data_IF_520908798272
#
_entry.id   IF_520908798272
#
_cell.length_a   1.000
_cell.length_b   1.000
_cell.length_c   1.000
_cell.angle_alpha   90.00
_cell.angle_beta   90.00
_cell.angle_gamma   90.00
#
_symmetry.space_group_name_H-M   'P 1'
#
loop_
_entity.id
_entity.type
_entity.pdbx_description
1 polymer ?
#
# COMPACT_ATOMS: atom_id res chain seq x y z
N UNK A 1 -2.61 -7.76 -11.26
CA UNK A 1 -1.77 -6.51 -10.88
C UNK A 1 -2.51 -6.36 -9.37
N UNK A 2 -1.52 -6.24 -8.06
CA UNK A 2 -2.26 -5.68 -6.71
C UNK A 2 -1.57 -5.36 -6.06
N UNK A 3 -1.18 -4.12 -5.05
CA UNK A 3 -0.53 -3.51 -4.16
C UNK A 3 -1.08 -3.58 -2.72
N UNK A 4 -0.50 -3.36 -1.75
CA UNK A 4 -0.71 -3.69 -0.60
C UNK A 4 -0.95 -2.31 -0.02
N UNK A 5 -1.78 -1.73 0.72
CA UNK A 5 -2.21 -0.34 1.24
C UNK A 5 -2.43 -0.36 2.83
N UNK A 6 -1.42 0.45 3.52
CA UNK A 6 -1.45 0.60 4.83
C UNK A 6 -2.60 2.02 5.15
N UNK A 7 -3.55 1.81 6.05
CA UNK A 7 -4.35 3.23 6.17
C UNK A 7 -3.70 3.64 8.07
N UNK A 8 -3.34 4.75 8.12
CA UNK A 8 -2.84 5.12 9.35
C UNK A 8 -4.27 6.49 9.86
N UNK A 9 -5.09 5.35 10.42
CA UNK A 9 -6.46 6.39 11.02
C UNK A 9 -6.20 7.78 11.80
N UNK A 10 -4.79 7.89 12.47
CA UNK A 10 -4.62 9.03 13.32
C UNK A 10 -4.28 10.30 12.17
N UNK A 11 -4.07 9.60 11.19
CA UNK A 11 -3.84 11.23 10.41
C UNK A 11 -5.55 11.41 9.28
N UNK A 12 -5.08 12.65 8.68
CA UNK A 12 -6.25 13.04 7.85
C UNK A 12 -6.16 12.98 6.85
N UNK A 13 -7.28 12.58 6.13
CA UNK A 13 -7.32 12.11 4.19
C UNK A 13 -6.17 13.84 3.69
N UNK A 14 -5.94 12.83 3.29
CA UNK A 14 -4.94 13.92 2.32
C UNK A 14 -3.80 14.12 2.79
N UNK A 15 -3.32 13.78 3.82
CA UNK A 15 -2.29 14.10 4.57
C UNK A 15 -1.40 12.91 3.86
N UNK A 16 0.00 13.03 3.72
CA UNK A 16 1.25 12.10 2.36
C UNK A 16 1.52 10.99 3.97
N UNK A 17 0.99 11.06 4.91
CA UNK A 17 1.34 9.66 6.02
C UNK A 17 0.05 9.22 6.09
N UNK A 18 -1.37 9.24 5.50
CA UNK A 18 -2.52 8.79 5.84
C UNK A 18 -2.72 7.47 5.31
N UNK A 19 -1.83 7.22 4.40
CA UNK A 19 -1.87 5.90 2.86
C UNK A 19 -0.42 6.10 2.25
N UNK A 20 -0.19 4.55 2.59
CA UNK A 20 0.86 3.97 2.02
C UNK A 20 0.51 2.86 0.91
N UNK A 21 1.16 3.48 0.03
CA UNK A 21 1.29 1.83 -0.91
C UNK A 21 2.34 0.98 -1.12
N UNK A 22 2.64 0.20 -1.21
CA UNK A 22 3.13 -0.57 -1.40
C UNK A 22 3.51 -1.83 -2.59
N UNK A 23 4.42 -1.85 -3.32
CA UNK A 23 4.59 -2.83 -5.05
C UNK A 23 4.17 -4.03 -4.22
N UNK A 24 4.39 -4.42 -2.94
CA UNK A 24 4.67 -5.94 -2.49
C UNK A 24 4.63 -6.19 -0.96
N UNK A 25 4.02 -7.21 -0.60
CA UNK A 25 3.82 -7.68 0.91
C UNK A 25 5.48 -7.49 1.56
N UNK A 26 6.32 -7.66 1.21
CA UNK A 26 7.64 -7.91 1.48
C UNK A 26 7.70 -6.42 2.45
N UNK A 27 7.78 -5.67 1.16
CA UNK A 27 7.63 -3.87 1.22
C UNK A 27 6.64 -3.82 2.23
N UNK A 28 5.89 -4.09 2.53
CA UNK A 28 4.88 -3.39 3.23
C UNK A 28 5.24 -4.10 4.53
N UNK A 29 5.73 -5.34 5.13
CA UNK A 29 5.92 -5.87 5.90
C UNK A 29 7.58 -5.09 6.92
N UNK A 30 8.53 -4.79 5.81
CA UNK A 30 9.39 -4.30 6.15
C UNK A 30 9.33 -2.62 6.66
N UNK A 31 8.46 -1.98 6.31
CA UNK A 31 8.13 -0.74 6.33
C UNK A 31 7.34 -0.77 7.87
N UNK A 32 6.36 -1.50 7.79
CA UNK A 32 5.72 -1.97 9.16
C UNK A 32 6.37 -1.98 10.56
N UNK A 33 6.90 -2.68 10.18
CA UNK A 33 7.71 -3.31 11.29
C UNK A 33 8.87 -2.20 11.88
N UNK A 34 8.99 -1.12 11.31
CA UNK A 34 9.94 -0.17 11.76
C UNK A 34 9.25 1.02 12.14
N UNK A 35 8.17 1.19 11.37
CA UNK A 35 7.24 2.13 11.72
C UNK A 35 5.95 2.10 12.53
N UNK A 36 5.27 0.71 12.17
CA UNK A 36 3.86 0.80 12.62
C UNK A 36 3.97 -0.95 12.88
N UNK A 37 4.54 -1.57 14.00
CA UNK A 37 4.68 -2.85 14.11
C UNK A 37 3.09 -3.26 13.95
N UNK A 38 2.02 -3.09 14.62
CA UNK A 38 1.12 -3.45 15.05
C UNK A 38 0.02 -2.76 14.48
N UNK A 39 0.46 -2.18 12.78
CA UNK A 39 -0.20 -1.96 11.44
C UNK A 39 -0.47 -2.96 10.58
N UNK A 40 -1.42 -3.28 9.94
CA UNK A 40 -1.65 -3.75 8.79
C UNK A 40 -1.81 -2.86 7.69
N UNK A 41 -1.49 -3.88 6.26
CA UNK A 41 -1.36 -4.00 5.36
C UNK A 41 -2.34 -4.58 4.44
N UNK A 42 -3.65 -4.03 3.70
CA UNK A 42 -4.26 -4.90 2.84
C UNK A 42 -3.78 -4.73 1.56
N UNK A 43 -4.39 -5.82 0.89
CA UNK A 43 -4.32 -5.93 -0.32
C UNK A 43 -5.46 -5.29 -1.91
N UNK A 44 -5.30 -4.86 -2.42
CA UNK A 44 -6.07 -4.29 -3.59
C UNK A 44 -5.22 -4.41 -4.90
N UNK A 45 -6.95 -4.93 -5.50
CA UNK A 45 -6.56 -4.91 -7.04
C UNK A 45 -6.15 -3.32 -7.45
N UNK A 46 -5.10 -4.01 -8.80
CA UNK A 46 -4.69 -2.04 -9.33
C UNK A 46 -5.84 -2.27 -10.89
N UNK A 47 -6.45 -1.29 -10.58
CA UNK A 47 -7.38 -1.54 -11.96
C UNK A 47 -6.95 -0.10 -12.98
N UNK A 48 -6.94 -0.77 -14.36
CA UNK A 48 -6.92 0.74 -15.42
C UNK A 48 -5.25 0.59 -15.65
N UNK A 49 -4.28 -0.47 -14.37
CA UNK A 49 -2.81 -0.89 -14.89
C UNK A 49 -2.98 -1.27 -16.49
N UNK A 50 -1.43 -0.85 -17.10
CA UNK A 50 -1.30 -0.97 -18.73
C UNK A 50 -1.00 -2.61 -18.12
N UNK A 51 -1.09 -3.26 -19.36
CA UNK A 51 -1.03 -4.57 -19.32
C UNK A 51 -0.16 -5.07 -20.27
N UNK A 52 0.60 -5.14 -20.03
CA UNK A 52 1.31 -5.04 -20.53
C UNK A 52 2.01 -5.82 -21.31
N UNK A 53 1.03 -5.12 -21.00
CA UNK A 53 1.63 -4.70 -21.31
C UNK A 53 1.02 -4.76 -20.89
N UNK A 54 1.10 -4.65 -21.95
CA UNK A 54 0.56 -4.49 -20.90
C UNK A 54 -0.32 -3.74 -21.30
N UNK A 55 -0.27 -3.94 -21.48
CA UNK A 55 -1.24 -3.39 -21.10
C UNK A 55 -1.43 -3.61 -20.59
N UNK A 56 -1.38 -3.76 -20.92
CA UNK A 56 -1.57 -3.44 -20.61
C UNK A 56 -2.26 -2.70 -20.31
#
# INVERSE_FOLDING_TARGET
MSVFVYVNASKQVGDSDHLKVFANRDAADAWLAENDPEGVAFEYEVIGAPIGTSTG
#
